data_IF_055871554057
#
_entry.id   IF_055871554057
#
_cell.length_a   1.000
_cell.length_b   1.000
_cell.length_c   1.000
_cell.angle_alpha   90.00
_cell.angle_beta   90.00
_cell.angle_gamma   90.00
#
_symmetry.space_group_name_H-M   'P 1'
#
loop_
_entity.id
_entity.type
_entity.pdbx_description
1 polymer ?
#
# COMPACT_ATOMS: atom_id res chain seq x y z
N UNK A 1 20.54 1.02 -8.76
CA UNK A 1 21.60 2.50 -9.44
C UNK A 1 20.71 3.18 -9.96
N UNK A 2 19.84 3.89 -9.97
CA UNK A 2 18.95 4.84 -10.92
C UNK A 2 18.47 6.10 -9.97
N UNK A 3 19.02 6.74 -9.17
CA UNK A 3 18.39 7.83 -8.20
C UNK A 3 19.13 9.07 -9.60
N UNK A 4 20.13 8.56 -9.72
CA UNK A 4 20.90 10.21 -10.68
C UNK A 4 20.38 10.15 -12.08
N UNK A 5 19.71 9.25 -12.54
CA UNK A 5 19.87 9.69 -14.04
C UNK A 5 17.83 10.25 -14.09
N UNK A 6 17.13 9.68 -13.17
CA UNK A 6 15.58 9.75 -13.15
C UNK A 6 15.64 11.65 -13.13
N UNK A 7 16.32 12.04 -12.58
CA UNK A 7 16.47 13.78 -12.32
C UNK A 7 16.04 14.27 -14.12
N UNK A 8 16.60 14.22 -14.93
CA UNK A 8 17.02 14.25 -16.61
C UNK A 8 15.70 13.62 -17.46
N UNK A 9 15.03 12.57 -16.74
CA UNK A 9 14.57 12.11 -17.68
C UNK A 9 13.03 13.12 -17.51
N UNK A 10 12.34 13.13 -18.91
CA UNK A 10 10.77 13.81 -18.99
C UNK A 10 9.79 12.67 -18.94
N UNK A 11 9.52 12.35 -17.24
CA UNK A 11 8.07 12.31 -16.67
C UNK A 11 7.33 13.01 -16.83
N UNK A 12 6.21 12.54 -16.44
CA UNK A 12 4.86 13.41 -15.84
C UNK A 12 5.10 13.43 -14.46
N UNK A 13 5.17 14.43 -13.69
CA UNK A 13 5.59 15.13 -12.57
C UNK A 13 4.00 15.96 -11.55
N UNK A 14 2.78 16.17 -12.71
CA UNK A 14 1.58 16.00 -12.69
C UNK A 14 2.05 18.13 -12.81
N UNK A 15 1.02 18.80 -12.14
CA UNK A 15 0.02 18.26 -11.41
C UNK A 15 -1.10 17.70 -12.67
N UNK A 16 -1.79 16.98 -11.83
CA UNK A 16 -2.71 15.78 -12.28
C UNK A 16 -4.43 16.21 -12.50
N UNK A 17 -4.20 16.36 -13.85
CA UNK A 17 -5.98 17.29 -14.08
C UNK A 17 -7.53 16.35 -14.18
N UNK A 18 -7.01 14.92 -13.81
CA UNK A 18 -8.28 13.75 -13.12
C UNK A 18 -7.88 13.21 -12.65
N UNK A 19 -8.71 11.85 -11.78
CA UNK A 19 -8.40 11.35 -10.95
C UNK A 19 -7.71 9.82 -11.56
N UNK A 20 -7.92 9.69 -13.07
CA UNK A 20 -7.37 9.07 -14.11
C UNK A 20 -6.38 9.42 -14.20
N UNK A 21 -5.06 10.59 -14.64
CA UNK A 21 -4.64 11.10 -14.84
C UNK A 21 -3.82 10.66 -13.20
N UNK A 22 -4.29 11.07 -12.39
CA UNK A 22 -3.62 10.62 -10.85
C UNK A 22 -3.50 8.89 -10.92
N UNK A 23 -4.30 8.36 -11.11
CA UNK A 23 -4.23 6.78 -10.45
C UNK A 23 -3.17 6.26 -11.60
N UNK A 24 -3.09 7.04 -12.58
CA UNK A 24 -2.45 6.01 -14.00
C UNK A 24 -0.96 6.76 -13.79
N UNK A 25 -0.11 7.64 -13.22
CA UNK A 25 0.67 8.32 -13.57
C UNK A 25 1.82 7.41 -12.39
N UNK A 26 1.95 7.27 -11.58
CA UNK A 26 2.87 6.31 -11.40
C UNK A 26 3.47 4.90 -12.20
N UNK A 27 2.37 4.22 -12.52
CA UNK A 27 2.51 3.15 -13.93
C UNK A 27 3.26 4.14 -14.66
N UNK A 28 2.81 5.18 -16.17
CA UNK A 28 3.24 5.60 -16.69
C UNK A 28 4.60 6.27 -16.81
N UNK A 29 4.92 6.33 -15.08
CA UNK A 29 6.28 6.99 -14.78
C UNK A 29 7.65 6.15 -14.89
N UNK A 30 6.61 4.92 -14.23
CA UNK A 30 7.60 3.65 -14.08
C UNK A 30 8.11 2.77 -15.31
N UNK A 31 6.92 2.97 -16.14
CA UNK A 31 7.41 2.22 -17.81
C UNK A 31 8.44 3.20 -18.14
N UNK A 32 8.28 4.40 -17.97
CA UNK A 32 9.07 5.22 -18.91
C UNK A 32 10.83 5.51 -18.66
N UNK A 33 11.01 5.32 -17.18
CA UNK A 33 11.85 4.77 -16.45
C UNK A 33 12.41 3.57 -16.54
N UNK A 34 12.01 2.32 -16.58
CA UNK A 34 12.49 1.13 -16.98
C UNK A 34 12.76 1.03 -18.30
N UNK A 35 11.73 1.21 -18.97
CA UNK A 35 12.43 1.35 -20.94
C UNK A 35 13.77 2.00 -21.31
N UNK A 36 14.10 3.38 -20.03
CA UNK A 36 15.27 3.95 -20.20
C UNK A 36 16.31 3.59 -19.56
N UNK A 37 16.14 2.76 -18.56
CA UNK A 37 17.28 2.58 -17.43
C UNK A 37 17.41 1.16 -17.11
N UNK A 38 16.53 0.54 -17.02
CA UNK A 38 16.55 -0.54 -16.30
C UNK A 38 17.37 -1.98 -17.27
N UNK A 39 17.69 -3.15 -16.43
CA UNK A 39 18.42 -3.58 -16.98
C UNK A 39 18.19 -5.08 -16.11
N UNK A 40 18.21 -6.24 -17.05
CA UNK A 40 17.89 -7.26 -16.38
C UNK A 40 18.72 -7.51 -15.00
N UNK A 41 17.90 -8.02 -13.91
CA UNK A 41 18.69 -7.93 -12.81
C UNK A 41 18.16 -9.58 -11.84
N UNK A 42 19.45 -9.83 -10.50
CA UNK A 42 18.33 -10.74 -10.09
C UNK A 42 17.83 -10.25 -9.04
N UNK A 43 16.72 -11.23 -8.38
CA UNK A 43 15.96 -10.21 -7.32
C UNK A 43 16.84 -9.76 -6.46
N UNK A 44 16.44 -8.64 -5.58
CA UNK A 44 17.72 -8.03 -4.53
C UNK A 44 17.11 -7.78 -3.37
N UNK A 45 15.14 -8.16 -3.50
CA UNK A 45 15.03 -8.36 -2.07
C UNK A 45 15.26 -8.81 -0.92
N UNK A 46 14.89 -9.16 0.09
CA UNK A 46 15.55 -9.97 1.13
C UNK A 46 15.27 -11.20 0.87
N UNK A 47 13.91 -11.78 -0.30
CA UNK A 47 14.65 -13.04 -0.84
C UNK A 47 15.70 -13.48 -1.06
N UNK A 48 15.88 -15.17 -0.84
CA UNK A 48 17.11 -15.53 -1.85
C UNK A 48 17.85 -14.76 -3.26
N UNK A 49 18.56 -14.71 -3.63
CA UNK A 49 18.88 -14.03 -5.06
C UNK A 49 18.36 -15.42 -5.81
N UNK A 50 17.89 -15.01 -7.23
CA UNK A 50 17.58 -15.79 -7.95
C UNK A 50 18.91 -16.45 -9.03
N UNK A 51 18.80 -17.75 -9.32
CA UNK A 51 19.87 -18.37 -9.88
C UNK A 51 19.60 -17.56 -11.45
N UNK A 52 18.74 -16.64 -11.57
CA UNK A 52 18.29 -15.99 -12.78
C UNK A 52 18.10 -14.66 -12.78
N UNK A 53 18.75 -13.65 -13.86
CA UNK A 53 17.95 -12.38 -13.58
C UNK A 53 16.39 -12.21 -14.58
N UNK A 54 15.63 -11.67 -13.31
CA UNK A 54 14.48 -11.12 -14.16
C UNK A 54 14.49 -10.38 -15.24
N UNK A 55 13.66 -9.98 -15.94
CA UNK A 55 13.82 -9.17 -16.81
C UNK A 55 12.68 -7.77 -17.03
N UNK A 56 13.20 -6.68 -17.04
CA UNK A 56 12.37 -5.48 -16.83
C UNK A 56 10.77 -5.24 -17.59
N UNK A 57 11.31 -6.22 -19.15
CA UNK A 57 9.51 -6.62 -19.75
C UNK A 57 8.42 -7.28 -18.97
N UNK A 58 8.63 -8.13 -18.14
CA UNK A 58 7.85 -8.93 -16.81
C UNK A 58 7.42 -7.52 -15.75
N UNK A 59 7.85 -6.53 -15.08
CA UNK A 59 7.52 -5.03 -14.62
C UNK A 59 6.26 -4.60 -15.74
N UNK A 60 7.10 -4.27 -17.21
CA UNK A 60 6.21 -3.44 -17.72
C UNK A 60 5.25 -3.95 -18.53
N UNK A 61 5.22 -5.29 -18.62
CA UNK A 61 3.98 -6.10 -18.72
C UNK A 61 3.01 -5.88 -17.52
N UNK A 62 3.23 -6.22 -16.46
CA UNK A 62 2.08 -5.77 -14.78
C UNK A 62 1.74 -4.36 -15.32
N UNK A 63 2.52 -3.44 -15.37
CA UNK A 63 2.12 -2.17 -15.43
C UNK A 63 1.26 -2.10 -16.44
N UNK A 64 1.39 -2.46 -17.73
CA UNK A 64 0.69 -2.48 -18.65
C UNK A 64 -0.95 -2.42 -18.65
N UNK A 65 -0.75 -4.26 -17.87
CA UNK A 65 -2.21 -4.59 -17.65
C UNK A 65 -3.03 -3.62 -16.19
N UNK A 66 -1.65 -3.09 -15.38
CA UNK A 66 -2.64 -2.06 -14.39
C UNK A 66 -3.49 -1.13 -15.51
N UNK A 67 -2.75 -0.40 -16.21
CA UNK A 67 -3.12 0.61 -17.07
C UNK A 67 -5.19 0.16 -18.06
N UNK A 68 -4.69 -1.07 -18.19
CA UNK A 68 -5.77 -1.58 -18.60
C UNK A 68 -7.12 -1.30 -17.88
N UNK A 69 -6.71 -1.96 -16.49
CA UNK A 69 -8.02 -2.46 -15.16
C UNK A 69 -8.18 -0.73 -14.24
N UNK A 70 -7.13 0.01 -14.97
CA UNK A 70 -7.38 1.84 -13.95
C UNK A 70 -8.34 2.55 -14.17
N UNK A 71 -9.25 2.46 -15.32
CA UNK A 71 -10.70 3.31 -15.34
C UNK A 71 -11.71 2.27 -14.47
N UNK A 72 -11.36 0.89 -14.48
CA UNK A 72 -12.37 0.74 -13.89
C UNK A 72 -12.13 -0.03 -12.21
N UNK A 73 -11.43 0.29 -12.10
CA UNK A 73 -10.92 0.72 -10.49
C UNK A 73 -11.10 1.77 -9.64
N UNK A 74 -10.69 2.84 -11.05
CA UNK A 74 -11.84 4.60 -10.32
C UNK A 74 -13.38 4.38 -9.51
N UNK A 75 -13.65 4.66 -8.15
CA UNK A 75 -15.04 4.72 -7.99
C UNK A 75 -15.60 6.23 -8.79
N UNK A 76 -17.01 5.32 -9.14
CA UNK A 76 -17.70 6.29 -10.33
C UNK A 76 -18.70 7.30 -9.32
N UNK A 77 -18.38 7.85 -7.98
CA UNK A 77 -18.97 8.81 -6.93
C UNK A 77 -17.77 9.90 -7.17
N UNK A 78 -18.45 11.10 -7.63
CA UNK A 78 -17.65 11.74 -7.42
C UNK A 78 -17.10 12.47 -5.92
N UNK A 79 -17.92 12.25 -5.52
CA UNK A 79 -16.81 12.51 -4.17
C UNK A 79 -15.95 11.61 -3.60
N UNK A 80 -15.56 10.65 -4.16
CA UNK A 80 -14.45 9.72 -3.57
C UNK A 80 -13.56 9.96 -4.46
N UNK A 81 -13.70 10.38 -5.56
CA UNK A 81 -12.85 11.25 -6.48
C UNK A 81 -11.99 12.63 -6.05
N UNK A 82 -12.74 13.52 -5.16
CA UNK A 82 -12.54 14.67 -4.78
C UNK A 82 -10.67 14.67 -4.24
N UNK A 83 -10.04 15.37 -4.26
CA UNK A 83 -8.50 15.73 -4.10
C UNK A 83 -8.63 16.32 -2.32
N UNK A 84 -7.91 15.58 -1.55
CA UNK A 84 -7.74 16.00 -0.25
C UNK A 84 -6.27 15.69 0.05
N UNK A 85 -6.30 16.53 0.97
CA UNK A 85 -4.92 16.60 2.06
C UNK A 85 -4.97 15.76 3.04
N UNK A 86 -3.86 14.44 3.14
CA UNK A 86 -4.41 13.80 4.26
C UNK A 86 -2.82 13.87 4.72
N UNK A 87 -2.11 13.87 5.98
CA UNK A 87 -1.05 13.76 6.76
C UNK A 87 -0.80 12.08 6.49
N UNK A 88 0.56 12.11 5.87
CA UNK A 88 0.81 10.94 5.23
C UNK A 88 1.23 9.72 6.34
N UNK A 89 1.70 10.43 7.60
CA UNK A 89 2.37 10.01 8.69
C UNK A 89 1.45 9.91 10.26
N UNK A 90 0.23 9.79 10.04
CA UNK A 90 -0.20 10.26 11.09
C UNK A 90 -0.24 9.60 12.52
N UNK A 91 1.29 9.73 13.27
CA UNK A 91 1.51 8.76 14.28
C UNK A 91 1.23 9.57 15.71
N UNK A 92 1.29 9.53 17.16
CA UNK A 92 1.52 9.89 17.93
C UNK A 92 2.66 10.84 18.32
N UNK A 93 3.79 10.90 17.70
CA UNK A 93 4.85 11.76 18.06
C UNK A 93 4.98 12.34 17.09
N UNK A 94 3.77 12.44 15.86
CA UNK A 94 3.53 14.07 15.06
C UNK A 94 2.47 15.04 15.45
N UNK A 95 2.03 14.54 16.78
CA UNK A 95 0.70 15.25 17.17
C UNK A 95 1.56 15.90 18.97
N UNK A 96 1.52 16.81 18.77
CA UNK A 96 2.11 17.93 20.06
C UNK A 96 0.99 18.76 20.17
N UNK A 97 0.82 18.48 21.98
CA UNK A 97 -0.16 18.42 23.19
C UNK A 97 0.12 19.88 23.64
N UNK A 98 -0.47 21.27 24.13
CA UNK A 98 -0.16 21.94 24.92
C UNK A 98 0.06 21.23 26.25
N UNK A 99 1.20 22.25 27.31
CA UNK A 99 1.55 21.46 28.52
C UNK A 99 0.62 21.33 29.51
N UNK A 100 0.46 19.75 30.02
CA UNK A 100 -1.04 20.07 30.75
C UNK A 100 -2.43 19.72 30.46
N UNK A 101 -2.54 19.60 29.10
CA UNK A 101 -3.49 19.70 28.46
C UNK A 101 -3.59 18.41 27.77
N UNK A 102 -4.93 17.65 27.14
CA UNK A 102 -4.94 17.10 25.89
C UNK A 102 -6.04 17.80 24.61
N UNK A 103 -5.05 19.21 24.78
CA UNK A 103 -5.68 19.74 23.47
C UNK A 103 -4.55 20.21 22.58
N UNK A 104 -4.72 19.48 21.71
CA UNK A 104 -3.70 19.97 19.84
C UNK A 104 -3.35 21.19 20.07
N UNK A 105 -1.88 21.25 20.07
CA UNK A 105 -1.45 22.41 20.09
C UNK A 105 -0.67 22.36 17.98
N UNK A 106 -0.34 21.24 17.88
CA UNK A 106 0.16 21.52 16.33
C UNK A 106 0.06 19.64 16.02
N UNK A 107 0.07 19.68 14.49
CA UNK A 107 -0.06 18.04 13.36
C UNK A 107 2.00 18.90 13.54
N UNK A 108 2.66 17.99 13.48
CA UNK A 108 4.29 18.67 12.62
C UNK A 108 4.21 17.32 11.38
N UNK A 109 5.31 17.24 10.48
CA UNK A 109 5.97 16.59 9.41
C UNK A 109 4.88 15.63 8.52
N UNK A 110 4.43 17.05 8.22
CA UNK A 110 3.38 17.32 6.75
C UNK A 110 4.73 17.07 5.27
N UNK A 111 5.72 16.61 5.74
CA UNK A 111 6.46 16.16 4.43
C UNK A 111 6.00 15.12 4.00
N UNK A 112 6.29 15.11 2.37
CA UNK A 112 5.92 13.98 1.37
C UNK A 112 4.21 13.78 1.83
N UNK A 113 3.42 14.63 2.31
CA UNK A 113 2.00 15.50 1.48
C UNK A 113 1.78 15.16 0.51
N UNK A 114 0.94 14.38 -0.14
CA UNK A 114 0.44 14.58 -1.25
C UNK A 114 -1.14 14.58 -1.67
N UNK A 115 -1.97 15.68 -2.25
CA UNK A 115 -3.04 15.66 -3.05
C UNK A 115 -3.53 14.79 -3.96
N UNK A 116 -3.96 13.77 -3.11
CA UNK A 116 -5.16 12.30 -4.17
C UNK A 116 -6.44 12.53 -3.85
N UNK A 117 -7.08 11.74 -5.06
CA UNK A 117 -8.59 11.54 -5.10
C UNK A 117 -8.70 10.80 -3.17
N UNK A 118 -9.80 10.94 -2.73
CA UNK A 118 -10.01 10.21 -1.35
C UNK A 118 -10.12 8.78 -0.87
N UNK A 119 -10.48 8.35 -2.41
CA UNK A 119 -10.83 6.70 -2.39
C UNK A 119 -9.12 6.17 -2.00
N UNK A 120 -7.81 6.94 -2.74
CA UNK A 120 -6.90 7.04 -2.44
C UNK A 120 -5.72 7.09 -1.18
N UNK A 121 -6.47 7.42 -0.44
CA UNK A 121 -6.13 8.14 1.13
C UNK A 121 -6.80 7.80 1.92
N UNK A 122 -7.92 7.46 2.09
CA UNK A 122 -9.04 6.98 2.73
C UNK A 122 -8.56 5.56 3.55
N UNK A 123 -8.53 5.63 5.15
CA UNK A 123 -8.33 4.56 5.60
C UNK A 123 -8.39 5.27 7.26
N UNK A 124 -7.57 4.39 7.91
CA UNK A 124 -7.73 4.17 9.61
C UNK A 124 -5.96 4.89 10.09
N UNK A 125 -5.73 5.92 10.79
CA UNK A 125 -4.41 6.20 11.27
C UNK A 125 -3.55 5.22 11.76
N UNK A 126 -2.65 5.17 12.03
CA UNK A 126 -1.75 4.03 12.52
C UNK A 126 -1.61 3.60 13.70
N UNK A 127 -2.31 4.95 14.89
CA UNK A 127 -2.44 4.52 16.05
C UNK A 127 -3.82 4.14 16.33
N UNK A 128 -4.76 3.95 15.10
CA UNK A 128 -5.87 2.98 15.57
C UNK A 128 -6.10 1.50 14.39
N UNK A 129 -4.65 1.19 13.77
CA UNK A 129 -4.53 0.09 12.85
C UNK A 129 -3.68 -1.10 13.52
N UNK A 130 -4.26 -2.33 13.58
CA UNK A 130 -3.70 -2.80 14.56
C UNK A 130 -1.97 -3.66 13.74
N UNK A 131 -1.41 -3.78 14.61
CA UNK A 131 0.05 -4.49 14.55
C UNK A 131 -0.55 -5.68 15.58
N UNK A 132 -0.10 -7.16 15.41
CA UNK A 132 -0.57 -8.24 15.55
C UNK A 132 0.00 -8.36 16.82
N UNK A 133 -0.85 -9.60 17.85
CA UNK A 133 -0.99 -9.82 19.26
C UNK A 133 -0.01 -10.52 20.05
N UNK A 134 1.38 -10.57 19.59
CA UNK A 134 2.29 -11.03 20.01
C UNK A 134 3.61 -10.14 20.70
N UNK A 135 3.70 -8.73 21.12
CA UNK A 135 4.50 -8.08 21.96
C UNK A 135 3.47 -6.63 22.49
N UNK A 136 2.61 -6.39 22.36
CA UNK A 136 2.10 -5.66 22.99
C UNK A 136 1.15 -5.73 24.33
N UNK A 137 1.84 -5.28 25.26
CA UNK A 137 0.96 -5.68 26.58
C UNK A 137 -0.23 -5.53 26.86
N UNK A 138 -0.86 -6.25 27.22
CA UNK A 138 -2.94 -6.15 27.19
C UNK A 138 -3.17 -4.24 27.65
N UNK A 139 -2.94 -3.57 28.11
CA UNK A 139 -3.60 -2.33 28.13
C UNK A 139 -3.08 -1.49 26.80
N UNK A 140 -1.97 -1.56 26.19
CA UNK A 140 -1.58 -1.32 24.85
C UNK A 140 -2.79 -1.16 23.96
N UNK A 141 -3.05 -2.97 23.77
CA UNK A 141 -3.96 -3.58 23.02
C UNK A 141 -5.43 -2.75 23.19
N UNK A 142 -5.64 -2.65 24.33
CA UNK A 142 -6.99 -2.13 24.65
C UNK A 142 -7.32 -0.36 24.68
N UNK A 143 -6.60 0.12 24.74
CA UNK A 143 -5.96 1.87 24.49
C UNK A 143 -6.37 1.84 22.86
N UNK A 144 -5.61 1.07 22.03
CA UNK A 144 -5.74 0.62 20.59
C UNK A 144 -7.47 0.32 20.16
N UNK A 145 -7.98 -0.58 20.82
CA UNK A 145 -8.55 -0.94 20.34
C UNK A 145 -10.17 0.79 20.41
N UNK A 146 -10.05 1.15 21.72
CA UNK A 146 -10.78 2.43 22.13
C UNK A 146 -10.31 3.67 20.99
N UNK A 147 -9.15 3.56 20.49
CA UNK A 147 -9.15 5.06 19.74
C UNK A 147 -9.63 4.33 18.51
N UNK A 148 -9.59 3.25 18.05
CA UNK A 148 -10.11 2.82 16.84
C UNK A 148 -11.71 2.88 16.83
N UNK A 149 -12.03 2.31 17.76
CA UNK A 149 -13.71 2.96 17.74
C UNK A 149 -14.09 3.65 18.06
N UNK A 150 -13.46 5.16 18.68
CA UNK A 150 -13.69 6.34 18.70
C UNK A 150 -13.15 7.28 17.63
N UNK A 151 -12.29 6.97 17.12
CA UNK A 151 -11.76 6.95 15.06
C UNK A 151 -13.77 6.66 14.35
N UNK A 152 -13.67 5.56 14.31
CA UNK A 152 -14.64 5.04 13.46
C UNK A 152 -15.78 5.92 13.83
N UNK A 153 -16.69 6.11 15.47
CA UNK A 153 -17.39 6.80 15.72
C UNK A 153 -17.41 8.28 14.76
N UNK A 154 -16.55 8.36 15.59
CA UNK A 154 -16.04 10.40 15.00
C UNK A 154 -16.19 10.65 13.67
N UNK A 155 -15.89 9.64 12.61
CA UNK A 155 -15.42 9.81 11.47
C UNK A 155 -17.41 9.52 10.68
N UNK A 156 -17.78 8.42 11.12
CA UNK A 156 -19.12 8.54 10.99
C UNK A 156 -20.03 9.92 11.42
N UNK A 157 -19.76 10.24 12.42
CA UNK A 157 -20.53 11.20 12.79
C UNK A 157 -20.14 12.78 12.25
N UNK A 158 -18.71 13.18 12.30
CA UNK A 158 -18.32 14.30 11.53
C UNK A 158 -18.03 14.64 10.18
N UNK A 159 -17.53 13.27 9.45
CA UNK A 159 -17.00 12.91 8.26
C UNK A 159 -17.26 11.94 7.37
N UNK A 160 -18.96 12.46 6.95
CA UNK A 160 -19.68 11.48 5.80
C UNK A 160 -19.17 11.04 4.61
N UNK A 161 -18.13 11.65 3.84
CA UNK A 161 -17.32 11.98 2.81
C UNK A 161 -16.40 10.62 2.67
N UNK A 162 -15.52 10.75 3.77
CA UNK A 162 -14.65 9.28 4.26
C UNK A 162 -15.22 8.48 4.79
N UNK A 163 -16.16 8.30 5.63
CA UNK A 163 -17.20 7.19 5.81
C UNK A 163 -17.91 6.42 5.15
N UNK A 164 -18.33 7.18 3.80
CA UNK A 164 -18.41 6.31 2.75
C UNK A 164 -17.24 5.54 2.08
N UNK A 165 -16.42 6.70 1.84
CA UNK A 165 -15.16 6.08 0.82
C UNK A 165 -14.12 4.80 1.82
N UNK A 166 -14.86 4.61 3.35
CA UNK A 166 -14.13 3.46 4.05
C UNK A 166 -14.98 2.09 3.18
N UNK A 167 -16.26 2.45 3.15
CA UNK A 167 -17.46 1.33 2.44
C UNK A 167 -17.08 1.08 0.82
N UNK A 168 -16.10 1.64 0.21
CA UNK A 168 -15.61 0.89 -1.18
C UNK A 168 -15.23 -0.30 -1.32
N UNK A 169 -15.68 -1.27 -2.20
CA UNK A 169 -15.45 -2.99 -2.39
C UNK A 169 -13.85 -2.68 -2.68
N UNK A 170 -13.35 -3.55 -1.75
CA UNK A 170 -11.96 -4.08 -1.93
C UNK A 170 -10.60 -2.67 -2.09
N UNK A 171 -11.11 -1.62 -1.39
CA UNK A 171 -10.48 -0.13 -1.04
C UNK A 171 -9.00 -0.87 -0.59
N UNK A 172 -8.90 -1.60 0.24
CA UNK A 172 -7.48 -1.82 0.54
C UNK A 172 -6.68 -2.31 -0.92
N UNK A 173 -7.50 -3.37 -1.48
CA UNK A 173 -6.77 -3.63 -2.80
C UNK A 173 -6.29 -2.89 -4.03
N UNK A 174 -7.66 -2.45 -4.30
CA UNK A 174 -7.05 -0.57 -4.77
C UNK A 174 -6.13 0.27 -4.54
N UNK A 175 -5.76 0.36 -3.64
CA UNK A 175 -4.39 0.72 -2.91
C UNK A 175 -3.45 0.52 -3.20
N UNK A 176 -3.70 -0.98 -2.74
CA UNK A 176 -2.25 -1.26 -2.82
C UNK A 176 -1.82 -1.75 -4.11
N UNK A 177 -2.39 -2.00 -5.24
CA UNK A 177 -1.83 -2.09 -6.31
C UNK A 177 -1.99 -1.34 -6.86
N UNK A 178 -2.44 -0.04 -6.81
CA UNK A 178 -1.69 1.64 -7.15
C UNK A 178 -0.85 2.10 -6.73
N UNK A 179 -0.45 1.42 -4.95
CA UNK A 179 1.01 1.91 -4.64
C UNK A 179 2.10 0.88 -5.47
N UNK A 180 1.54 -0.45 -5.06
CA UNK A 180 2.91 -1.19 -6.45
C UNK A 180 3.08 -0.49 -7.57
N UNK A 181 2.24 0.40 -8.19
CA UNK A 181 2.80 0.81 -9.74
C UNK A 181 3.73 1.70 -9.64
N UNK A 182 3.88 2.60 -8.11
CA UNK A 182 5.30 3.39 -8.02
C UNK A 182 6.33 2.99 -7.91
N UNK A 183 6.48 1.44 -7.63
CA UNK A 183 7.45 0.67 -6.97
C UNK A 183 9.14 1.20 -8.36
N UNK A 184 10.39 1.35 -7.63
CA UNK A 184 11.30 1.23 -7.97
C UNK A 184 11.68 0.09 -8.87
N UNK A 185 12.11 0.02 -10.10
CA UNK A 185 12.88 -1.11 -10.61
C UNK A 185 14.27 -1.56 -10.25
N UNK A 186 13.85 -2.66 -9.10
CA UNK A 186 14.89 -3.48 -7.98
C UNK A 186 15.01 -4.84 -8.80
N UNK A 187 14.53 -5.74 -9.91
CA UNK A 187 14.25 -6.85 -10.56
C UNK A 187 13.44 -7.88 -9.22
N UNK A 188 12.32 -6.97 -8.44
CA UNK A 188 11.57 -7.88 -7.96
C UNK A 188 10.04 -7.25 -8.71
N UNK A 189 8.96 -7.92 -8.92
CA UNK A 189 7.77 -8.13 -9.65
C UNK A 189 6.28 -9.03 -8.16
N UNK A 190 6.72 -9.38 -7.49
CA UNK A 190 5.93 -10.31 -6.85
C UNK A 190 4.59 -9.77 -6.31
N UNK A 191 5.16 -8.37 -5.61
CA UNK A 191 3.68 -7.80 -4.67
C UNK A 191 3.06 -7.42 -5.56
N UNK A 192 3.93 -6.52 -7.41
CA UNK A 192 2.73 -6.40 -8.17
C UNK A 192 2.04 -7.15 -8.93
N UNK A 193 2.64 -8.48 -8.95
CA UNK A 193 2.19 -9.75 -9.92
C UNK A 193 0.79 -10.13 -8.62
N UNK A 194 1.37 -10.49 -7.39
CA UNK A 194 -0.10 -10.53 -6.18
C UNK A 194 -1.26 -9.42 -6.28
N UNK A 195 -0.85 -8.18 -6.22
CA UNK A 195 -2.04 -7.32 -6.20
C UNK A 195 -2.77 -7.40 -7.46
N UNK A 196 -2.07 -7.85 -9.05
CA UNK A 196 -3.02 -7.99 -9.74
C UNK A 196 -4.00 -9.62 -9.52
N UNK A 197 -3.08 -10.33 -9.51
CA UNK A 197 -4.11 -11.72 -9.05
C UNK A 197 -5.24 -11.30 -8.14
N UNK A 198 -4.94 -10.67 -7.47
CA UNK A 198 -5.58 -10.51 -5.78
C UNK A 198 -7.38 -9.68 -6.64
N UNK A 199 -7.34 -8.22 -7.31
CA UNK A 199 -7.51 -7.44 -7.91
C UNK A 199 -8.74 -8.23 -8.78
N UNK A 200 -8.17 -9.30 -9.64
CA UNK A 200 -9.16 -9.23 -10.94
C UNK A 200 -9.16 -11.04 -10.53
N UNK A 201 -9.63 -11.19 -9.31
CA UNK A 201 -9.95 -13.14 -8.76
C UNK A 201 -11.60 -12.41 -8.42
N UNK A 202 -12.20 -13.44 -9.82
CA UNK A 202 -13.65 -13.11 -10.39
C UNK A 202 -14.74 -12.90 -8.48
N UNK A 203 -14.56 -13.21 -7.37
CA UNK A 203 -15.15 -12.42 -6.62
C UNK A 203 -15.50 -10.99 -6.25
N UNK A 204 -13.54 -11.01 -6.30
CA UNK A 204 -13.11 -9.49 -5.93
C UNK A 204 -13.35 -8.65 -6.85
N UNK A 205 -13.63 -9.06 -8.05
CA UNK A 205 -13.37 -7.92 -9.44
C UNK A 205 -15.57 -8.21 -9.59
N UNK A 206 -15.93 -9.12 -9.08
CA UNK A 206 -17.85 -8.53 -10.11
C UNK A 206 -17.97 -7.61 -8.25
N UNK A 207 -17.42 -7.65 -7.07
CA UNK A 207 -17.36 -6.86 -6.53
C UNK A 207 -17.25 -5.60 -6.65
N UNK A 208 -16.71 -5.11 -7.36
CA UNK A 208 -15.82 -3.94 -7.62
C UNK A 208 -16.84 -3.47 -9.45
N UNK A 209 -16.97 -4.15 -10.20
CA UNK A 209 -17.75 -3.92 -11.25
C UNK A 209 -18.68 -4.77 -11.53
N UNK A 210 -19.46 -4.53 -12.82
CA UNK A 210 -20.28 -5.62 -13.39
C UNK A 210 -19.72 -5.83 -14.84
N UNK A 211 -18.34 -4.54 -15.26
CA UNK A 211 -17.55 -4.85 -16.53
C UNK A 211 -16.78 -5.89 -16.31
N UNK A 212 -16.76 -6.88 -18.06
CA UNK A 212 -15.28 -8.15 -18.07
C UNK A 212 -14.46 -7.94 -17.58
N UNK A 213 -13.57 -8.66 -16.86
CA UNK A 213 -12.17 -7.83 -16.36
C UNK A 213 -11.49 -7.96 -17.94
N UNK A 214 -10.23 -7.02 -18.19
CA UNK A 214 -9.81 -6.55 -19.15
C UNK A 214 -8.40 -8.03 -19.56
N UNK A 215 -7.68 -8.07 -17.86
CA UNK A 215 -6.97 -8.79 -17.61
C UNK A 215 -6.78 -9.90 -16.89
N UNK A 216 -6.97 -11.28 -17.32
CA UNK A 216 -6.99 -12.50 -17.27
C UNK A 216 -5.74 -13.19 -17.28
N UNK A 217 -5.24 -13.73 -15.53
CA UNK A 217 -4.18 -14.53 -15.14
C UNK A 217 -4.87 -16.09 -15.33
N UNK A 218 -4.35 -16.83 -16.18
CA UNK A 218 -4.76 -18.84 -15.67
C UNK A 218 -4.13 -19.00 -14.86
N UNK A 219 -4.98 -20.47 -14.07
CA UNK A 219 -4.50 -20.58 -12.98
C UNK A 219 -3.42 -21.53 -12.83
N UNK A 220 -2.65 -21.05 -13.53
CA UNK A 220 -0.71 -21.52 -13.30
C UNK A 220 -0.34 -20.13 -13.06
N UNK A 221 -0.69 -19.20 -13.69
CA UNK A 221 -0.26 -17.84 -13.28
C UNK A 221 -0.59 -17.40 -11.81
N UNK A 222 -1.85 -17.43 -11.64
CA UNK A 222 -2.58 -17.53 -10.04
C UNK A 222 -1.76 -18.27 -8.95
N UNK A 223 -2.06 -19.46 -8.90
CA UNK A 223 -0.96 -20.09 -8.48
C UNK A 223 0.46 -19.92 -8.42
N UNK A 224 1.59 -20.00 -8.94
CA UNK A 224 2.74 -19.36 -9.01
C UNK A 224 2.98 -17.96 -8.23
N UNK A 225 2.21 -16.99 -8.68
CA UNK A 225 1.91 -15.31 -8.07
C UNK A 225 1.41 -16.06 -6.79
N UNK A 226 0.39 -16.97 -6.01
CA UNK A 226 0.15 -16.91 -4.94
C UNK A 226 1.59 -17.57 -4.10
N UNK A 227 2.39 -18.66 -3.93
CA UNK A 227 3.53 -19.27 -3.79
C UNK A 227 4.45 -18.03 -3.38
N UNK A 228 4.91 -17.20 -4.73
CA UNK A 228 6.11 -16.37 -4.31
C UNK A 228 5.36 -14.98 -3.41
N UNK A 229 4.35 -15.26 -3.32
CA UNK A 229 3.75 -13.97 -2.46
C UNK A 229 3.87 -14.52 -1.00
N UNK A 230 3.69 -15.94 -0.78
CA UNK A 230 3.76 -16.01 0.48
C UNK A 230 5.24 -16.56 0.65
N UNK A 231 6.16 -16.95 0.26
CA UNK A 231 7.23 -16.95 0.04
C UNK A 231 7.67 -15.36 0.78
N UNK A 232 7.59 -14.58 0.11
CA UNK A 232 8.34 -12.89 0.19
C UNK A 232 7.22 -13.02 1.75
N UNK A 233 6.30 -13.00 1.93
CA UNK A 233 5.35 -12.90 3.55
C UNK A 233 6.52 -13.59 4.62
N UNK A 234 6.73 -14.94 4.03
CA UNK A 234 7.18 -15.97 5.47
C UNK A 234 8.89 -15.16 5.34
N UNK A 235 9.78 -14.22 4.44
CA UNK A 235 10.54 -13.88 4.72
C UNK A 235 10.68 -12.76 4.97
N UNK A 236 9.58 -11.00 5.30
CA UNK A 236 8.94 -10.66 5.84
C UNK A 236 8.73 -10.80 7.36
N UNK A 237 8.32 -11.72 8.14
CA UNK A 237 8.32 -12.38 9.39
C UNK A 237 9.42 -12.25 9.97
N UNK A 238 10.25 -13.43 8.88
CA UNK A 238 11.43 -13.62 9.62
C UNK A 238 12.35 -12.36 9.75
N UNK A 239 12.37 -11.10 9.52
CA UNK A 239 13.20 -10.41 9.29
C UNK A 239 12.78 -9.58 10.58
N UNK A 240 11.42 -9.17 10.33
CA UNK A 240 10.88 -8.36 11.71
C UNK A 240 10.79 -9.10 13.03
N UNK A 241 11.09 -10.32 12.90
CA UNK A 241 11.61 -11.05 14.52
C UNK A 241 13.16 -10.66 14.51
N UNK A 242 13.88 -10.70 13.66
CA UNK A 242 15.33 -10.47 13.76
C UNK A 242 15.49 -8.73 14.48
N UNK A 243 14.65 -7.86 13.22
CA UNK A 243 14.95 -6.75 13.95
C UNK A 243 14.79 -6.38 15.32
N UNK A 244 13.03 -7.25 15.58
CA UNK A 244 13.08 -7.08 17.39
C UNK A 244 14.21 -7.73 18.04
N UNK A 245 14.60 -8.48 17.57
CA UNK A 245 15.22 -9.24 18.03
C UNK A 245 17.02 -8.68 18.67
N UNK A 246 17.42 -7.19 17.44
CA UNK A 246 18.43 -6.81 17.73
C UNK A 246 18.46 -5.40 18.41
N UNK A 247 16.81 -4.64 18.99
CA UNK A 247 16.69 -3.73 19.22
C UNK A 247 16.70 -2.56 18.18
N UNK A 248 16.29 -2.77 16.59
CA UNK A 248 16.28 -1.64 16.16
C UNK A 248 14.87 -1.01 15.90
N UNK A 249 14.79 0.21 16.66
CA UNK A 249 13.39 0.94 16.04
C UNK A 249 13.18 1.15 14.67
N UNK A 250 12.14 0.43 14.66
CA UNK A 250 11.74 0.58 13.46
C UNK A 250 11.89 2.31 13.04
N UNK A 251 10.81 3.15 14.22
CA UNK A 251 11.17 4.86 13.78
C UNK A 251 11.95 5.79 14.28
N UNK A 252 13.66 4.81 14.08
CA UNK A 252 14.49 5.73 14.50
C UNK A 252 15.45 5.38 12.92
N UNK A 253 15.80 6.65 12.67
CA UNK A 253 16.67 7.41 12.08
C UNK A 253 16.61 7.74 10.08
N UNK A 254 15.89 8.64 9.81
CA UNK A 254 16.07 9.23 8.44
C UNK A 254 17.30 8.77 7.34
N UNK A 255 17.38 7.41 7.13
CA UNK A 255 18.50 6.73 6.50
C UNK A 255 17.49 6.64 4.95
N UNK A 256 18.11 6.57 3.95
CA UNK A 256 16.80 6.21 2.62
C UNK A 256 16.66 4.42 2.62
N UNK A 257 17.09 3.97 3.56
CA UNK A 257 16.76 2.14 3.79
C UNK A 257 14.86 2.20 4.74
N UNK A 258 14.46 3.27 5.31
CA UNK A 258 13.18 3.17 6.16
C UNK A 258 12.36 4.03 5.02
N UNK A 259 12.25 3.71 3.63
CA UNK A 259 11.25 4.02 2.86
C UNK A 259 10.50 2.51 2.63
N UNK A 260 11.41 1.22 3.11
CA UNK A 260 10.98 -0.15 3.23
C UNK A 260 10.47 -0.62 4.41
N UNK A 261 9.67 0.29 5.38
CA UNK A 261 9.03 0.16 6.72
C UNK A 261 7.80 0.72 6.71
N UNK A 262 7.77 1.39 5.62
CA UNK A 262 5.80 2.25 5.60
C UNK A 262 5.73 0.85 4.21
N UNK A 263 6.49 0.87 3.67
CA UNK A 263 6.53 -0.18 2.22
C UNK A 263 5.91 -1.23 2.72
N UNK A 264 6.11 -2.08 3.98
CA UNK A 264 6.11 -3.50 4.70
C UNK A 264 4.46 -3.49 5.50
N UNK A 265 4.41 -2.57 6.12
CA UNK A 265 3.18 -2.52 6.91
C UNK A 265 2.00 -2.30 6.06
N UNK A 266 2.38 -1.53 5.04
CA UNK A 266 1.17 -1.55 3.97
C UNK A 266 0.76 -2.33 3.18
N UNK A 267 2.27 -3.52 3.14
CA UNK A 267 1.69 -4.36 1.89
C UNK A 267 1.53 -5.49 2.87
N UNK A 268 1.67 -5.66 3.89
CA UNK A 268 0.89 -6.63 4.71
C UNK A 268 -0.39 -6.26 4.72
N UNK A 269 -1.02 -4.78 5.12
CA UNK A 269 -2.03 -4.61 5.65
C UNK A 269 -3.30 -4.56 4.55
N UNK A 270 -2.45 -4.26 3.01
CA UNK A 270 -3.47 -4.20 1.86
C UNK A 270 -3.35 -5.51 1.21
N UNK A 271 -2.20 -6.80 1.71
CA UNK A 271 -2.51 -8.15 0.92
C UNK A 271 -3.85 -8.31 0.85
N UNK A 272 -3.78 -9.30 -0.62
CA UNK A 272 -4.99 -9.35 -1.08
C UNK A 272 -5.19 -11.00 -0.93
N UNK A 273 -4.50 -11.79 -0.11
CA UNK A 273 -4.93 -13.06 -0.21
C UNK A 273 -5.06 -13.47 1.44
N UNK A 274 -5.25 -12.41 1.85
CA UNK A 274 -5.77 -12.84 3.58
C UNK A 274 -6.24 -13.67 3.55
N UNK A 275 -5.55 -15.23 4.18
CA UNK A 275 -6.99 -16.36 4.47
C UNK A 275 -7.45 -16.45 5.69
N UNK A 276 -8.81 -16.80 6.20
CA UNK A 276 -9.23 -16.38 7.12
C UNK A 276 -8.69 -16.78 8.93
N UNK A 277 -7.17 -17.74 8.38
CA UNK A 277 -6.35 -18.10 9.67
C UNK A 277 -4.99 -17.24 9.73
N UNK A 278 -5.40 -16.45 8.85
CA UNK A 278 -4.16 -15.24 8.86
C UNK A 278 -4.62 -14.02 10.11
N UNK A 279 -6.24 -14.08 10.32
CA UNK A 279 -6.38 -13.33 11.30
C UNK A 279 -7.05 -14.36 12.35
N UNK A 280 -6.12 -14.36 13.74
CA UNK A 280 -6.83 -15.28 14.74
C UNK A 280 -8.21 -15.36 15.00
N UNK A 281 -9.06 -16.38 14.99
CA UNK A 281 -10.02 -16.42 15.23
C UNK A 281 -10.70 -16.01 16.18
N UNK A 282 -11.74 -14.60 16.09
CA UNK A 282 -12.62 -14.21 16.68
C UNK A 282 -13.80 -15.04 17.38
N UNK A 283 -13.18 -16.20 18.23
CA UNK A 283 -14.47 -17.14 18.69
C UNK A 283 -15.27 -15.79 20.09
N UNK A 284 -15.95 -15.22 19.47
CA UNK A 284 -17.15 -14.99 20.50
C UNK A 284 -17.20 -15.75 21.54
N UNK A 285 -17.17 -14.69 22.93
CA UNK A 285 -17.27 -14.61 24.16
C UNK A 285 -17.43 -13.07 24.84
#
# INVERSE_FOLDING_TARGET
MLHGDRSNTKIDRGPWLSPEDCFTSAARRETTCILQYAKPQPRRTFLLPTSFDIDPSEHTSLLSKFLQLATLLIPKDTVHNALILRHPDLTLNNILLEPGSAKIASIIDWQDSINFPLFLQAGYPAFCEHDSEEQMEAKAKFRFEQANLYYTAATGLYNGNHWSALKIPHLGMRQYLHQQTGYLWDGDVINLRAAHVGITTPQVWDAITSERCPVVFSDQERHTAMEEANEWNECEELLDIIRNDLGIDPESGTEPANFEEDERDICWRNWPFKDDTDFPSSSLM
#
